data_IF_157976849743
#
_entry.id   IF_157976849743
#
_cell.length_a   1.000
_cell.length_b   1.000
_cell.length_c   1.000
_cell.angle_alpha   90.00
_cell.angle_beta   90.00
_cell.angle_gamma   90.00
#
_symmetry.space_group_name_H-M   'P 1'
#
loop_
_entity.id
_entity.type
_entity.pdbx_description
1 polymer ?
#
# COMPACT_ATOMS: atom_id res chain seq x y z
N UNK A 1 -31.96 -8.99 -15.07
CA UNK A 1 -31.66 -8.88 -13.32
C UNK A 1 -32.10 -7.75 -12.78
N UNK A 2 -32.97 -7.94 -11.70
CA UNK A 2 -32.93 -6.93 -10.90
C UNK A 2 -32.25 -6.38 -9.97
N UNK A 3 -31.91 -5.08 -9.66
CA UNK A 3 -30.34 -4.65 -8.73
C UNK A 3 -30.94 -4.81 -7.31
N UNK A 4 -29.71 -5.69 -6.92
CA UNK A 4 -30.01 -6.01 -5.23
C UNK A 4 -30.51 -5.07 -4.72
N UNK A 5 -30.69 -4.62 -3.74
CA UNK A 5 -31.23 -3.02 -2.69
C UNK A 5 -30.09 -2.77 -2.05
N UNK A 6 -29.61 -1.81 -2.31
CA UNK A 6 -28.51 -0.67 -2.05
C UNK A 6 -28.98 -0.53 -0.55
N UNK A 7 -28.19 -1.09 0.02
CA UNK A 7 -28.04 -0.48 1.98
C UNK A 7 -28.23 1.10 1.88
N UNK A 8 -29.50 0.84 2.12
CA UNK A 8 -29.10 2.80 2.54
C UNK A 8 -28.56 3.34 3.96
N UNK A 9 -27.37 2.18 3.77
CA UNK A 9 -26.36 2.72 4.82
C UNK A 9 -26.34 4.42 5.55
N UNK A 10 -26.90 4.60 6.82
CA UNK A 10 -26.83 5.55 7.62
C UNK A 10 -25.61 6.25 7.21
N UNK A 11 -24.53 5.30 7.31
CA UNK A 11 -23.31 5.94 7.23
C UNK A 11 -22.25 6.46 5.75
N UNK A 12 -23.62 6.04 5.12
CA UNK A 12 -22.72 6.13 3.46
C UNK A 12 -23.76 7.46 3.08
N UNK A 13 -24.94 7.93 3.64
CA UNK A 13 -25.27 9.24 3.39
C UNK A 13 -25.08 10.15 4.46
N UNK A 14 -24.95 9.86 5.97
CA UNK A 14 -24.23 10.94 6.67
C UNK A 14 -22.26 11.19 5.84
N UNK A 15 -21.25 10.28 5.46
CA UNK A 15 -20.28 10.46 5.01
C UNK A 15 -20.21 11.81 3.72
N UNK A 16 -21.41 10.86 2.78
CA UNK A 16 -21.94 12.15 1.44
C UNK A 16 -22.37 13.72 1.78
N UNK A 17 -22.91 13.51 2.83
CA UNK A 17 -23.71 14.81 3.20
C UNK A 17 -22.09 15.55 4.16
N UNK A 18 -21.21 14.97 4.49
CA UNK A 18 -20.08 15.82 5.42
C UNK A 18 -19.35 16.13 4.17
N UNK A 19 -19.17 15.03 3.60
CA UNK A 19 -18.10 15.63 2.01
C UNK A 19 -18.95 16.83 1.37
N UNK A 20 -19.77 16.96 1.25
CA UNK A 20 -21.04 17.79 0.42
C UNK A 20 -20.87 18.86 0.99
N UNK A 21 -20.77 19.21 2.47
CA UNK A 21 -20.29 20.60 3.11
C UNK A 21 -19.23 20.71 3.05
N UNK A 22 -17.98 19.77 3.30
CA UNK A 22 -16.96 20.33 3.33
C UNK A 22 -16.08 20.64 2.25
N UNK A 23 -16.86 20.53 1.07
CA UNK A 23 -16.44 20.72 -0.74
C UNK A 23 -17.40 22.13 -0.76
N UNK A 24 -18.27 22.68 0.41
CA UNK A 24 -18.88 23.72 -0.32
C UNK A 24 -17.78 24.90 0.30
N UNK A 25 -17.14 24.78 2.00
CA UNK A 25 -16.84 25.52 2.53
C UNK A 25 -14.96 25.83 2.63
N UNK A 26 -14.98 24.58 1.47
CA UNK A 26 -12.99 24.55 1.11
C UNK A 26 -13.78 24.99 -0.14
N UNK A 27 -12.60 25.55 -0.86
CA UNK A 27 -12.49 26.51 -2.27
C UNK A 27 -11.93 25.41 -3.22
N UNK A 28 -12.56 24.09 -3.33
CA UNK A 28 -12.36 23.34 -4.26
C UNK A 28 -12.47 23.60 -5.65
N UNK A 29 -11.62 23.62 -5.98
CA UNK A 29 -11.92 23.98 -7.73
C UNK A 29 -12.37 22.70 -8.61
N UNK A 30 -13.21 22.93 -9.62
CA UNK A 30 -13.66 21.93 -10.12
C UNK A 30 -13.18 20.60 -10.76
N UNK A 31 -11.92 21.16 -10.69
CA UNK A 31 -10.66 20.31 -11.24
C UNK A 31 -10.48 19.26 -10.23
N UNK A 32 -10.27 19.80 -8.98
CA UNK A 32 -9.78 18.94 -7.71
C UNK A 32 -11.55 17.57 -7.31
N UNK A 33 -12.94 18.26 -7.57
CA UNK A 33 -13.73 18.12 -7.49
C UNK A 33 -14.03 16.53 -8.72
N UNK A 34 -13.26 16.70 -9.70
CA UNK A 34 -13.25 15.86 -10.82
C UNK A 34 -12.41 14.77 -10.56
N UNK A 35 -11.29 15.30 -9.98
CA UNK A 35 -10.49 13.96 -9.86
C UNK A 35 -10.93 13.45 -8.91
N UNK A 36 -11.44 13.86 -7.91
CA UNK A 36 -11.87 13.22 -6.48
C UNK A 36 -13.22 11.84 -7.02
N UNK A 37 -14.04 12.70 -7.96
CA UNK A 37 -14.97 11.41 -8.57
C UNK A 37 -14.31 10.88 -9.26
N UNK A 38 -13.04 10.55 -10.30
CA UNK A 38 -12.86 9.74 -11.09
C UNK A 38 -12.16 8.68 -9.63
N UNK A 39 -11.47 9.01 -8.72
CA UNK A 39 -10.73 8.33 -7.59
C UNK A 39 -11.44 7.42 -7.07
N UNK A 40 -12.87 8.11 -6.72
CA UNK A 40 -14.19 7.22 -6.36
C UNK A 40 -14.49 6.26 -6.82
N UNK A 41 -14.48 6.33 -8.23
CA UNK A 41 -15.22 5.64 -9.57
C UNK A 41 -14.06 4.37 -9.68
N UNK A 42 -12.73 4.39 -9.65
CA UNK A 42 -11.78 3.78 -9.27
C UNK A 42 -11.26 2.72 -8.80
N UNK A 43 -11.95 3.13 -7.20
CA UNK A 43 -12.20 2.66 -5.90
C UNK A 43 -13.32 1.70 -5.94
N UNK A 44 -14.26 2.17 -6.63
CA UNK A 44 -16.06 1.22 -6.32
C UNK A 44 -15.50 0.45 -7.38
N UNK A 45 -14.74 0.47 -9.12
CA UNK A 45 -14.72 -0.80 -9.85
C UNK A 45 -13.59 -1.32 -9.11
N UNK A 46 -12.58 -1.01 -8.45
CA UNK A 46 -12.01 -1.92 -8.42
C UNK A 46 -12.25 -3.53 -6.93
N UNK A 47 -13.37 -2.50 -6.15
CA UNK A 47 -13.95 -3.19 -5.21
C UNK A 47 -15.19 -4.53 -5.86
N UNK A 48 -15.61 -3.99 -6.95
CA UNK A 48 -16.50 -4.63 -7.77
C UNK A 48 -15.96 -5.98 -8.44
N UNK A 49 -14.51 -5.75 -8.93
CA UNK A 49 -13.97 -6.69 -9.44
C UNK A 49 -13.66 -6.15 -11.10
N UNK A 50 -14.15 -5.19 -11.27
CA UNK A 50 -14.55 -4.58 -12.74
C UNK A 50 -13.03 -3.94 -13.03
N UNK A 51 -11.93 -4.55 -13.09
CA UNK A 51 -10.44 -4.20 -12.88
C UNK A 51 -10.24 -3.87 -14.67
N UNK A 52 -11.04 -4.32 -15.41
CA UNK A 52 -10.62 -3.12 -16.72
C UNK A 52 -11.33 -1.79 -16.37
N UNK A 53 -12.34 -1.16 -15.81
CA UNK A 53 -12.44 0.12 -15.66
C UNK A 53 -11.92 0.89 -14.78
N UNK A 54 -11.02 0.26 -13.40
CA UNK A 54 -10.39 0.90 -12.30
C UNK A 54 -9.26 1.46 -12.92
N UNK A 55 -8.25 0.67 -13.59
CA UNK A 55 -7.27 1.73 -13.95
C UNK A 55 -7.35 2.85 -14.93
N UNK A 56 -8.49 2.83 -15.84
CA UNK A 56 -8.86 4.30 -16.57
C UNK A 56 -9.30 4.71 -15.64
N UNK A 57 -10.05 4.64 -14.59
CA UNK A 57 -10.41 5.85 -13.57
C UNK A 57 -9.70 6.65 -12.60
N UNK A 58 -8.45 5.62 -12.13
CA UNK A 58 -6.96 6.19 -11.61
C UNK A 58 -6.24 7.00 -12.49
N UNK A 59 -6.37 6.58 -13.62
CA UNK A 59 -5.57 7.45 -14.58
C UNK A 59 -6.12 8.67 -15.37
N UNK A 60 -7.68 8.86 -15.40
CA UNK A 60 -8.35 10.17 -15.06
C UNK A 60 -8.00 10.95 -14.04
N UNK A 61 -7.79 10.40 -13.04
CA UNK A 61 -7.70 10.81 -11.84
C UNK A 61 -6.28 11.91 -11.46
N UNK A 62 -5.55 10.71 -11.59
CA UNK A 62 -3.87 10.49 -11.89
C UNK A 62 -3.32 12.53 -12.53
N UNK A 63 -4.20 12.52 -13.95
CA UNK A 63 -4.19 13.97 -14.53
C UNK A 63 -4.94 14.94 -14.05
N UNK A 64 -5.61 14.79 -13.52
CA UNK A 64 -6.33 15.68 -13.02
C UNK A 64 -5.90 16.15 -11.44
N UNK A 65 -5.82 15.33 -10.53
CA UNK A 65 -5.13 15.60 -9.28
C UNK A 65 -3.79 16.19 -9.22
N UNK A 66 -3.39 17.35 -8.22
CA UNK A 66 -2.15 17.83 -8.60
C UNK A 66 -1.70 17.71 -7.33
N UNK A 67 -2.36 17.50 -5.68
CA UNK A 67 -1.77 17.43 -4.85
C UNK A 67 -1.20 16.04 -4.64
N UNK A 68 0.36 16.18 -4.48
CA UNK A 68 1.26 14.94 -4.37
C UNK A 68 1.04 13.88 -3.12
N UNK A 69 -0.18 14.45 -1.85
CA UNK A 69 -0.21 13.55 -1.04
C UNK A 69 -1.31 12.39 -1.87
N UNK A 70 -2.58 12.76 -2.25
CA UNK A 70 -3.44 12.40 -2.67
C UNK A 70 -2.96 11.86 -4.12
N UNK A 71 -2.13 12.34 -5.03
CA UNK A 71 -1.40 11.21 -5.93
C UNK A 71 -0.37 10.19 -5.68
N UNK A 72 -0.16 9.66 -4.42
CA UNK A 72 0.96 8.91 -3.74
C UNK A 72 -0.58 7.50 -3.49
N UNK A 73 -1.90 7.94 -2.98
CA UNK A 73 -2.77 7.27 -3.13
C UNK A 73 -2.95 6.52 -4.19
N UNK A 74 -3.50 7.30 -5.42
CA UNK A 74 -3.90 6.85 -6.95
C UNK A 74 -2.88 6.05 -7.59
N UNK A 75 -1.42 6.61 -7.57
CA UNK A 75 -0.43 5.54 -7.58
C UNK A 75 -0.18 4.32 -6.25
N UNK A 76 -0.60 4.09 -5.73
CA UNK A 76 -0.39 3.47 -4.71
C UNK A 76 -1.67 2.28 -5.49
N UNK A 77 -2.65 2.55 -5.84
CA UNK A 77 -4.12 1.82 -6.43
C UNK A 77 -3.89 1.31 -7.65
N UNK A 78 -3.22 1.96 -8.85
CA UNK A 78 -2.71 1.52 -9.87
C UNK A 78 -1.69 0.42 -9.82
N UNK A 79 -0.90 0.55 -9.09
CA UNK A 79 0.16 -0.40 -8.45
C UNK A 79 -0.65 -1.67 -8.04
N UNK A 80 -1.96 -1.68 -7.28
CA UNK A 80 -2.76 -2.24 -6.32
C UNK A 80 -3.46 -3.74 -8.10
N UNK A 81 -4.01 -2.62 -9.17
CA UNK A 81 -4.35 -3.28 -9.70
C UNK A 81 -3.48 -4.07 -10.93
N UNK A 82 -2.30 -3.30 -11.00
CA UNK A 82 -0.98 -4.24 -11.70
C UNK A 82 -0.85 -5.81 -10.89
N UNK A 83 -0.83 -5.38 -9.27
CA UNK A 83 -0.11 -6.66 -8.74
C UNK A 83 -1.69 -7.89 -8.95
N UNK A 84 -2.43 -7.13 -9.44
CA UNK A 84 -3.95 -8.44 -9.22
C UNK A 84 -3.62 -8.87 -10.63
N UNK A 85 -3.08 -8.52 -11.82
CA UNK A 85 -2.97 -8.87 -13.26
C UNK A 85 -1.82 -9.56 -13.58
N UNK A 86 -1.23 -9.78 -12.40
CA UNK A 86 0.02 -10.62 -12.14
C UNK A 86 1.49 -9.77 -13.27
N UNK A 87 1.27 -8.44 -13.13
CA UNK A 87 2.25 -7.31 -13.67
C UNK A 87 2.93 -6.88 -12.57
N UNK A 88 3.61 -7.96 -12.11
CA UNK A 88 4.51 -7.35 -10.90
C UNK A 88 5.47 -6.28 -10.87
N UNK A 89 5.77 -6.42 -12.02
CA UNK A 89 7.10 -5.13 -12.55
C UNK A 89 6.47 -3.74 -12.41
N UNK A 90 5.41 -3.57 -13.12
CA UNK A 90 4.69 -2.42 -13.48
C UNK A 90 4.22 -2.16 -12.13
N UNK A 91 3.19 -3.34 -11.17
CA UNK A 91 2.87 -2.61 -9.75
C UNK A 91 4.17 -2.01 -8.91
N UNK A 92 5.40 -2.39 -9.06
CA UNK A 92 6.74 -2.18 -8.23
C UNK A 92 7.19 -0.73 -8.56
N UNK A 93 6.93 -0.29 -9.92
CA UNK A 93 7.36 1.22 -10.62
C UNK A 93 6.21 1.75 -9.90
N UNK A 94 5.24 1.50 -10.02
CA UNK A 94 4.03 2.68 -9.22
C UNK A 94 4.19 2.68 -7.45
N UNK A 95 4.51 1.80 -7.17
CA UNK A 95 4.77 1.45 -5.45
C UNK A 95 6.30 1.72 -4.70
N UNK A 96 7.31 2.36 -6.31
CA UNK A 96 7.89 3.33 -5.89
C UNK A 96 7.77 4.99 -5.81
N UNK A 97 7.12 4.93 -7.13
CA UNK A 97 6.53 6.29 -6.97
C UNK A 97 6.11 7.07 -5.93
N UNK A 98 4.84 6.23 -5.48
CA UNK A 98 4.01 6.78 -4.37
C UNK A 98 4.87 6.87 -3.17
N UNK A 99 5.66 6.41 -2.31
CA UNK A 99 6.70 7.00 -1.22
C UNK A 99 7.32 8.12 -1.47
N UNK A 100 7.80 8.48 -2.55
CA UNK A 100 8.37 9.44 -3.24
C UNK A 100 7.61 11.15 -3.12
N UNK A 101 6.41 10.56 -3.03
CA UNK A 101 5.51 11.71 -3.16
C UNK A 101 4.56 11.82 -1.41
N UNK A 102 4.65 10.60 -1.17
CA UNK A 102 4.27 10.72 0.75
C UNK A 102 4.70 9.65 1.38
N UNK A 103 5.87 9.35 2.40
CA UNK A 103 7.15 8.27 2.82
C UNK A 103 6.05 7.95 3.82
N UNK A 104 4.95 8.52 4.16
CA UNK A 104 3.89 8.41 5.09
C UNK A 104 2.99 6.73 4.41
N UNK A 105 3.63 5.69 3.82
CA UNK A 105 2.50 4.86 3.11
C UNK A 105 2.88 3.79 3.02
N UNK A 106 3.20 3.18 4.61
CA UNK A 106 3.09 1.99 4.56
C UNK A 106 2.76 0.87 3.99
N UNK A 107 0.96 1.05 3.17
CA UNK A 107 0.31 0.17 2.59
C UNK A 107 1.14 -0.65 1.13
N UNK A 108 2.04 0.80 0.66
CA UNK A 108 3.08 0.69 -0.78
C UNK A 108 4.11 -0.37 -0.32
N UNK A 109 4.75 -0.18 0.60
CA UNK A 109 6.02 -0.80 1.59
C UNK A 109 5.33 -2.32 1.89
N UNK A 110 4.59 -2.48 2.36
CA UNK A 110 3.90 -4.00 2.48
C UNK A 110 3.92 -4.50 0.86
N UNK A 111 3.53 -3.93 -0.15
CA UNK A 111 3.11 -4.54 -1.45
C UNK A 111 3.80 -4.84 -2.05
N UNK A 112 5.33 -4.00 -2.43
CA UNK A 112 6.56 -4.04 -2.88
C UNK A 112 6.99 -5.48 -1.76
N UNK A 113 7.47 -5.42 -0.50
CA UNK A 113 8.19 -6.86 0.52
C UNK A 113 7.29 -7.45 -0.23
N UNK A 114 5.78 -7.95 -0.27
CA UNK A 114 5.35 -9.22 -0.83
C UNK A 114 5.67 -9.62 -2.09
N UNK A 115 5.37 -8.58 -3.21
CA UNK A 115 6.09 -9.04 -4.69
C UNK A 115 7.29 -9.78 -4.46
N UNK A 116 8.42 -8.83 -3.30
CA UNK A 116 9.77 -8.85 -3.57
C UNK A 116 9.97 -11.07 -3.04
N UNK A 117 8.98 -11.19 -2.09
CA UNK A 117 9.17 -12.34 -1.19
C UNK A 117 8.64 -13.68 -2.60
N UNK A 118 7.74 -13.21 -2.83
CA UNK A 118 6.95 -14.09 -4.10
C UNK A 118 8.07 -14.62 -4.88
N UNK A 119 8.85 -13.26 -5.27
CA UNK A 119 10.31 -13.36 -6.57
C UNK A 119 11.22 -14.39 -5.87
N UNK A 120 11.40 -14.23 -4.44
CA UNK A 120 12.60 -15.21 -4.07
C UNK A 120 11.88 -16.70 -3.70
N UNK A 121 10.46 -16.57 -3.37
CA UNK A 121 9.87 -18.09 -4.00
C UNK A 121 9.90 -18.89 -5.48
N UNK A 122 10.36 -18.10 -6.26
CA UNK A 122 10.12 -18.01 -8.10
C UNK A 122 11.35 -18.85 -7.80
N UNK A 123 12.43 -18.13 -7.62
CA UNK A 123 13.85 -17.81 -7.56
C UNK A 123 14.58 -19.68 -6.37
N UNK A 124 13.75 -19.77 -5.47
CA UNK A 124 13.73 -21.24 -5.14
C UNK A 124 13.41 -22.17 -5.91
N UNK A 125 12.02 -22.27 -6.48
CA UNK A 125 11.83 -23.13 -7.52
C UNK A 125 12.43 -23.23 -9.04
N UNK A 126 13.58 -22.06 -8.88
CA UNK A 126 14.38 -22.20 -10.43
C UNK A 126 15.57 -23.16 -9.95
N UNK A 127 15.96 -23.00 -8.18
CA UNK A 127 17.46 -23.71 -7.97
C UNK A 127 18.01 -22.56 -8.04
N UNK A 128 17.87 -21.24 -8.33
CA UNK A 128 18.80 -19.94 -7.42
C UNK A 128 18.58 -19.46 -5.87
N UNK A 129 19.27 -19.95 -5.41
CA UNK A 129 19.27 -19.97 -3.86
C UNK A 129 19.72 -18.14 -3.39
N UNK A 130 20.64 -18.19 -4.08
CA UNK A 130 21.28 -17.15 -3.90
C UNK A 130 20.51 -15.69 -4.47
N UNK A 131 19.93 -15.68 -5.46
CA UNK A 131 18.69 -14.78 -6.24
C UNK A 131 17.76 -14.67 -4.88
N UNK A 132 17.27 -16.02 -4.53
CA UNK A 132 16.34 -16.18 -3.39
C UNK A 132 16.76 -15.14 -2.53
N UNK A 133 17.79 -15.52 -1.64
CA UNK A 133 18.39 -14.98 -0.70
C UNK A 133 18.03 -12.94 -0.72
N UNK A 134 18.85 -12.79 -1.89
CA UNK A 134 18.83 -11.09 -2.38
C UNK A 134 17.35 -10.80 -2.04
N UNK A 135 16.41 -11.61 -2.83
CA UNK A 135 14.91 -10.92 -2.94
C UNK A 135 14.17 -10.95 -1.51
N UNK A 136 14.70 -11.94 -0.43
CA UNK A 136 13.81 -12.31 0.78
C UNK A 136 14.58 -10.91 1.28
N UNK A 137 15.77 -10.66 1.78
CA UNK A 137 16.94 -9.77 2.21
C UNK A 137 15.74 -8.39 1.94
N UNK A 138 15.74 -8.12 0.73
CA UNK A 138 14.91 -7.02 0.34
C UNK A 138 13.58 -7.00 0.57
N UNK A 139 12.51 -7.68 0.68
CA UNK A 139 11.08 -8.10 1.45
C UNK A 139 11.32 -7.48 2.84
N UNK A 140 12.33 -8.53 3.31
CA UNK A 140 12.46 -7.91 4.65
C UNK A 140 12.43 -6.02 5.21
N UNK A 141 13.72 -5.58 4.45
CA UNK A 141 13.49 -4.45 4.85
C UNK A 141 12.76 -3.46 4.32
N UNK A 142 11.67 -3.48 3.05
CA UNK A 142 10.55 -3.08 2.97
C UNK A 142 9.41 -3.58 3.71
N UNK A 143 9.28 -4.27 4.66
CA UNK A 143 8.49 -5.12 5.59
C UNK A 143 8.91 -4.00 6.83
N UNK A 144 10.32 -3.82 7.47
CA UNK A 144 10.74 -3.43 8.52
C UNK A 144 10.20 -1.49 8.08
N UNK A 145 9.94 -1.19 6.98
CA UNK A 145 9.94 0.24 6.82
C UNK A 145 8.44 0.64 6.65
N UNK A 146 7.17 -0.78 6.51
CA UNK A 146 6.21 -0.95 6.71
C UNK A 146 5.99 -0.97 8.25
N UNK A 147 6.16 -1.35 8.93
CA UNK A 147 5.88 -1.63 10.50
C UNK A 147 6.76 -0.21 11.43
N UNK A 148 7.43 -0.02 10.83
CA UNK A 148 7.89 1.06 11.63
C UNK A 148 6.86 2.25 11.26
N UNK A 149 6.07 3.02 10.26
CA UNK A 149 5.36 3.46 9.91
C UNK A 149 4.31 3.14 10.42
N UNK A 150 3.99 1.75 10.79
CA UNK A 150 2.40 1.33 11.71
C UNK A 150 2.65 0.26 12.07
N UNK A 151 2.69 -0.20 13.41
CA UNK A 151 3.72 -1.22 14.10
C UNK A 151 2.12 -2.02 14.32
N UNK A 152 1.27 -1.87 14.33
CA UNK A 152 0.26 -2.65 14.64
C UNK A 152 -0.96 -3.30 13.14
N UNK A 153 -0.30 -2.85 12.11
CA UNK A 153 -1.35 -3.19 10.97
C UNK A 153 -0.45 -4.43 10.27
N UNK A 154 0.64 -4.75 10.43
CA UNK A 154 1.65 -5.45 9.54
C UNK A 154 2.10 -6.80 10.50
N UNK A 155 0.96 -7.69 11.63
CA UNK A 155 1.33 -8.22 12.30
C UNK A 155 2.12 -9.29 11.69
N UNK A 156 1.81 -9.98 10.34
CA UNK A 156 2.15 -11.00 9.64
C UNK A 156 4.10 -10.39 8.95
N UNK A 157 3.93 -9.13 8.27
CA UNK A 157 5.44 -9.08 8.35
C UNK A 157 6.73 -9.38 9.63
N UNK A 158 6.01 -8.96 10.74
CA UNK A 158 6.48 -8.63 11.97
C UNK A 158 7.05 -10.67 12.19
N UNK A 159 5.84 -11.32 11.82
CA UNK A 159 5.89 -13.04 12.18
C UNK A 159 7.07 -13.12 11.14
N UNK A 160 6.70 -12.74 9.58
CA UNK A 160 8.07 -13.67 9.05
C UNK A 160 9.43 -13.09 9.65
N UNK A 161 9.46 -11.78 10.15
CA UNK A 161 10.66 -11.41 10.48
C UNK A 161 11.21 -12.18 11.17
N UNK A 162 10.21 -12.51 12.39
CA UNK A 162 10.52 -13.49 13.17
C UNK A 162 11.25 -14.78 13.15
N UNK A 163 10.44 -15.57 12.15
CA UNK A 163 10.62 -17.03 11.90
C UNK A 163 11.28 -17.07 11.07
N UNK A 164 11.98 -15.99 10.05
CA UNK A 164 13.48 -15.65 9.11
C UNK A 164 14.14 -15.28 9.75
N UNK A 165 14.52 -15.48 11.62
CA UNK A 165 15.66 -14.75 11.64
C UNK A 165 16.17 -13.33 11.94
N UNK A 166 15.26 -12.28 10.54
CA UNK A 166 15.53 -11.13 10.27
C UNK A 166 15.21 -10.17 10.70
N UNK A 167 14.54 -10.08 11.96
CA UNK A 167 14.12 -9.33 12.78
C UNK A 167 14.98 -8.73 13.61
N UNK A 168 15.61 -7.12 13.22
CA UNK A 168 16.32 -6.58 14.34
C UNK A 168 15.34 -5.93 14.97
N UNK A 169 15.62 -6.80 16.16
CA UNK A 169 14.88 -6.75 17.48
C UNK A 169 15.59 -5.03 18.47
N UNK A 170 15.95 -4.25 17.93
CA UNK A 170 16.24 -2.91 18.64
C UNK A 170 16.40 -2.91 19.98
N UNK A 171 14.86 -4.02 20.74
CA UNK A 171 14.99 -3.86 22.12
C UNK A 171 16.07 -5.44 22.49
N UNK A 172 17.04 -5.84 21.88
CA UNK A 172 17.59 -6.70 22.25
C UNK A 172 18.80 -6.36 22.25
N UNK A 173 19.38 -5.29 21.92
CA UNK A 173 20.75 -4.56 22.52
C UNK A 173 21.10 -4.00 23.66
N UNK A 174 19.59 -3.05 23.94
CA UNK A 174 19.81 -2.65 25.62
C UNK A 174 19.53 -3.51 26.34
N UNK A 175 19.32 -4.92 26.34
CA UNK A 175 19.25 -5.81 27.67
C UNK A 175 20.92 -6.30 27.61
N UNK A 176 21.48 -6.93 26.40
CA UNK A 176 22.77 -7.24 25.80
C UNK A 176 24.12 -6.08 26.58
N UNK A 177 23.95 -4.55 26.16
CA UNK A 177 24.61 -3.62 26.79
C UNK A 177 24.59 -3.41 28.07
N UNK A 178 23.92 -4.13 28.65
CA UNK A 178 22.92 -3.39 30.40
C UNK A 178 23.70 -4.40 30.94
N UNK A 179 23.92 -5.93 30.64
CA UNK A 179 24.53 -6.91 31.28
C UNK A 179 26.42 -6.66 31.30
N UNK A 180 26.73 -6.26 30.14
CA UNK A 180 28.32 -6.03 30.47
C UNK A 180 28.70 -4.74 30.83
N UNK A 181 27.72 -4.25 31.98
CA UNK A 181 28.09 -3.00 32.53
C UNK A 181 27.97 -3.27 33.56
N UNK A 182 27.62 -4.82 34.28
CA UNK A 182 27.36 -4.91 35.67
C UNK A 182 28.21 -5.99 36.14
N UNK A 183 29.66 -6.53 35.36
CA UNK A 183 30.32 -7.69 35.33
C UNK A 183 32.05 -6.99 34.90
N UNK A 184 32.42 -5.83 35.25
CA UNK A 184 33.33 -5.08 35.56
C UNK A 184 33.49 -4.12 36.73
#
# INVERSE_FOLDING_TARGET
MPRSRRNDNFIDKTFTILADILTRILPTTKREREASIYYRDGMSAQSEGEYAEAPRSYYNAMRLEIDSYDRSYILHNIGLIHTSNGEHAKALEYYFQAPERNSFLPQAFNNMAVIRHHRGEQAIQQGDLEISEAWFNQAAEYWKKAVSLSPDNYAEAQNRSKITGRSSTLHQQKSLLLLHRWER
#
